data_IF_672533011302
#
_entry.id   IF_672533011302
#
_cell.length_a   1.000
_cell.length_b   1.000
_cell.length_c   1.000
_cell.angle_alpha   90.00
_cell.angle_beta   90.00
_cell.angle_gamma   90.00
#
_symmetry.space_group_name_H-M   'P 1'
#
loop_
_entity.id
_entity.type
_entity.pdbx_description
1 polymer ?
#
# COMPACT_ATOMS: atom_id res chain seq x y z
N UNK A 1 18.64 -44.16 -62.53
CA UNK A 1 19.50 -42.99 -62.31
C UNK A 1 18.35 -42.28 -61.13
N UNK A 2 18.15 -42.83 -59.71
CA UNK A 2 17.14 -42.04 -59.39
C UNK A 2 17.38 -40.51 -58.59
N UNK A 3 16.55 -39.68 -57.98
CA UNK A 3 16.74 -38.32 -58.26
C UNK A 3 16.66 -38.39 -56.31
N UNK A 4 17.75 -37.13 -55.81
CA UNK A 4 17.65 -37.33 -54.22
C UNK A 4 16.79 -36.76 -53.72
N UNK A 5 16.40 -37.16 -52.37
CA UNK A 5 15.48 -36.67 -51.49
C UNK A 5 16.80 -35.41 -50.77
N UNK A 6 16.04 -34.05 -50.83
CA UNK A 6 16.24 -32.85 -50.29
C UNK A 6 15.23 -33.00 -49.32
N UNK A 7 15.59 -33.36 -47.49
CA UNK A 7 15.45 -33.32 -46.21
C UNK A 7 15.28 -31.68 -45.82
N UNK A 8 13.94 -31.13 -45.37
CA UNK A 8 14.30 -29.68 -44.74
C UNK A 8 15.01 -29.65 -43.62
N UNK A 9 15.54 -28.63 -43.40
CA UNK A 9 16.71 -28.58 -42.07
C UNK A 9 15.72 -27.39 -41.48
N UNK A 10 14.92 -28.46 -40.03
CA UNK A 10 13.56 -27.90 -39.25
C UNK A 10 14.75 -26.83 -38.11
N UNK A 11 14.61 -25.64 -38.80
CA UNK A 11 15.71 -24.69 -37.45
C UNK A 11 14.09 -24.57 -36.38
N UNK A 12 14.88 -25.18 -35.51
CA UNK A 12 14.38 -25.25 -34.24
C UNK A 12 15.27 -23.37 -33.58
N UNK A 13 13.98 -22.56 -33.27
CA UNK A 13 14.25 -20.94 -33.07
C UNK A 13 13.84 -21.51 -31.51
N UNK A 14 15.04 -21.58 -30.57
CA UNK A 14 14.53 -21.72 -29.24
C UNK A 14 14.43 -20.30 -28.75
N UNK A 15 12.73 -20.03 -28.11
CA UNK A 15 12.22 -19.94 -27.44
C UNK A 15 12.46 -19.88 -26.13
N UNK A 16 13.81 -18.96 -25.87
CA UNK A 16 14.05 -18.53 -24.71
C UNK A 16 13.22 -17.70 -23.95
N UNK A 17 12.29 -17.96 -22.37
CA UNK A 17 11.47 -16.94 -22.22
C UNK A 17 12.51 -16.17 -21.60
N UNK A 18 11.91 -14.74 -21.81
CA UNK A 18 12.81 -13.86 -20.88
C UNK A 18 12.24 -13.63 -19.51
N UNK A 19 12.60 -14.50 -18.62
CA UNK A 19 12.65 -13.92 -17.52
C UNK A 19 12.98 -12.48 -17.10
N UNK A 20 12.16 -11.52 -17.04
CA UNK A 20 12.02 -10.55 -16.63
C UNK A 20 12.38 -10.50 -14.73
N UNK A 21 13.62 -10.59 -14.75
CA UNK A 21 13.85 -10.01 -13.10
C UNK A 21 13.35 -8.82 -12.98
N UNK A 22 12.22 -9.00 -12.27
CA UNK A 22 11.73 -7.90 -11.31
C UNK A 22 11.74 -7.77 -9.76
N UNK A 23 13.39 -7.72 -10.31
CA UNK A 23 14.16 -7.02 -9.03
C UNK A 23 13.88 -5.97 -8.37
N UNK A 24 12.80 -4.87 -8.56
CA UNK A 24 12.77 -3.86 -7.58
C UNK A 24 12.85 -4.49 -6.22
N UNK A 25 13.54 -4.35 -5.30
CA UNK A 25 13.46 -4.73 -3.94
C UNK A 25 12.31 -3.45 -3.43
N UNK A 26 11.29 -3.80 -3.32
CA UNK A 26 9.83 -3.30 -2.44
C UNK A 26 10.13 -3.14 -1.36
N UNK A 27 10.49 -2.20 -0.80
CA UNK A 27 10.82 -2.07 0.73
C UNK A 27 9.27 -2.15 0.78
N UNK A 28 9.07 -3.30 2.32
CA UNK A 28 7.82 -3.52 2.80
C UNK A 28 7.91 -2.35 3.66
N UNK A 29 6.39 -1.56 4.04
CA UNK A 29 6.13 -0.49 4.85
C UNK A 29 5.44 -1.26 5.91
N UNK A 30 5.23 -0.33 6.89
CA UNK A 30 4.14 -0.95 8.01
C UNK A 30 3.13 0.90 7.60
N UNK A 31 2.20 0.67 7.18
CA UNK A 31 0.72 1.61 7.13
C UNK A 31 -0.37 1.63 7.72
N UNK A 32 -0.30 2.80 8.89
CA UNK A 32 -1.55 3.10 9.94
C UNK A 32 -2.67 3.80 8.90
N UNK A 33 -4.05 3.23 8.76
CA UNK A 33 -4.70 3.62 8.11
C UNK A 33 -6.10 4.27 9.07
N UNK A 34 -6.65 5.17 8.98
CA UNK A 34 -7.59 5.38 9.29
C UNK A 34 -8.99 5.09 8.85
N UNK A 35 -10.40 5.04 9.58
CA UNK A 35 -11.60 3.88 9.12
C UNK A 35 -12.18 5.08 8.81
N UNK A 36 -12.80 6.31 9.64
CA UNK A 36 -14.01 7.23 9.24
C UNK A 36 -13.54 8.46 8.14
N UNK A 37 -13.96 8.26 7.41
CA UNK A 37 -13.76 9.42 6.80
C UNK A 37 -12.47 9.12 5.47
N UNK A 38 -11.72 7.87 5.78
CA UNK A 38 -10.63 7.17 5.04
C UNK A 38 -11.19 6.16 4.23
N UNK A 39 -11.33 5.42 4.85
CA UNK A 39 -12.10 4.13 4.10
C UNK A 39 -13.24 4.23 3.87
N UNK A 40 -14.11 4.55 4.80
CA UNK A 40 -15.98 4.35 4.28
C UNK A 40 -15.87 6.53 4.60
N UNK A 41 -17.09 7.09 4.44
CA UNK A 41 -17.51 8.34 4.26
C UNK A 41 -17.83 7.96 6.09
N UNK A 42 -17.54 9.16 6.44
CA UNK A 42 -18.08 9.73 7.71
C UNK A 42 -19.33 9.40 8.43
N UNK A 43 -19.62 8.81 8.89
CA UNK A 43 -20.82 8.49 9.16
C UNK A 43 -20.95 8.14 10.90
N UNK A 44 -19.89 8.50 11.61
CA UNK A 44 -19.89 7.53 13.08
C UNK A 44 -21.11 8.15 13.38
N UNK A 45 -21.63 6.80 14.55
CA UNK A 45 -20.75 5.70 14.96
C UNK A 45 -21.50 4.93 14.45
N UNK A 46 -22.18 4.67 13.02
CA UNK A 46 -22.49 4.21 12.21
C UNK A 46 -21.27 3.96 10.99
N UNK A 47 -21.24 2.83 10.44
CA UNK A 47 -20.29 2.68 9.39
C UNK A 47 -21.10 3.44 7.53
N UNK A 48 -20.14 3.81 7.38
CA UNK A 48 -20.49 5.11 6.19
C UNK A 48 -20.38 4.11 4.79
N UNK A 49 -20.67 4.88 4.00
CA UNK A 49 -20.27 3.86 2.48
C UNK A 49 -18.46 3.75 1.95
N UNK A 50 -18.26 2.88 1.65
CA UNK A 50 -17.12 2.75 1.30
C UNK A 50 -16.63 4.05 0.17
N UNK A 51 -15.42 4.72 0.65
CA UNK A 51 -14.65 5.38 -0.33
C UNK A 51 -14.35 4.69 -1.98
N UNK A 52 -14.68 5.14 -2.51
CA UNK A 52 -14.04 4.52 -4.07
C UNK A 52 -12.73 3.82 -4.13
N UNK A 53 -12.66 2.64 -4.68
CA UNK A 53 -11.20 2.06 -4.57
C UNK A 53 -10.90 1.60 -3.18
N UNK A 54 -10.88 1.93 -1.83
CA UNK A 54 -10.73 2.05 -0.45
C UNK A 54 -10.15 0.78 -0.16
N UNK A 55 -10.73 -0.12 -0.69
CA UNK A 55 -10.70 -1.79 0.00
C UNK A 55 -9.99 -2.35 -0.99
N UNK A 56 -10.01 -1.87 -2.66
CA UNK A 56 -9.53 -2.79 -3.63
C UNK A 56 -7.84 -2.11 -3.24
N UNK A 57 -7.54 -1.26 -2.96
CA UNK A 57 -6.43 0.09 -2.67
C UNK A 57 -5.36 -0.79 -2.00
N UNK A 58 -6.00 -0.98 -0.32
CA UNK A 58 -5.96 -1.75 0.19
C UNK A 58 -5.37 -3.34 0.36
N UNK A 59 -6.22 -4.24 -0.67
CA UNK A 59 -5.92 -5.53 -0.84
C UNK A 59 -4.66 -5.92 -1.58
N UNK A 60 -4.11 -4.68 -2.43
CA UNK A 60 -3.02 -4.62 -3.59
C UNK A 60 -2.14 -4.21 -2.78
N UNK A 61 -1.88 -3.24 -2.02
CA UNK A 61 -1.09 -2.57 -0.53
C UNK A 61 -0.11 -4.07 0.22
N UNK A 62 -1.61 -5.11 0.73
CA UNK A 62 -1.32 -6.49 1.30
C UNK A 62 -0.55 -7.43 0.29
N UNK A 63 -0.97 -7.29 -1.29
CA UNK A 63 -0.40 -8.40 -1.84
C UNK A 63 0.82 -8.39 -2.24
N UNK A 64 1.22 -6.44 -2.28
CA UNK A 64 2.72 -5.67 -2.71
C UNK A 64 3.40 -6.05 -0.98
N UNK A 65 3.13 -7.04 0.45
CA UNK A 65 3.38 -7.46 1.54
C UNK A 65 3.41 -6.06 2.38
N UNK A 66 3.34 -5.32 2.64
CA UNK A 66 3.00 -3.74 3.25
C UNK A 66 1.88 -4.33 4.21
N UNK A 67 2.72 -3.99 5.38
CA UNK A 67 1.86 -4.20 6.61
C UNK A 67 0.60 -3.09 7.10
N UNK A 68 -0.44 -3.25 6.94
CA UNK A 68 -1.61 -2.49 7.07
C UNK A 68 -2.24 -2.60 8.94
N UNK A 69 -2.04 -1.30 9.50
CA UNK A 69 -2.65 -1.39 10.83
C UNK A 69 -3.94 -0.46 11.04
N UNK A 70 -4.94 -0.82 11.40
CA UNK A 70 -6.38 -0.42 11.51
C UNK A 70 -5.50 0.68 12.70
N UNK A 71 -6.12 2.04 12.08
CA UNK A 71 -5.52 2.91 13.26
C UNK A 71 -6.97 4.07 13.43
N UNK A 72 -7.70 3.79 14.19
CA UNK A 72 -9.45 4.54 14.91
C UNK A 72 -9.41 4.63 15.86
N UNK A 73 -10.69 5.98 16.10
CA UNK A 73 -11.22 6.48 17.46
C UNK A 73 -11.54 5.48 17.95
N UNK A 74 -12.28 4.51 16.75
CA UNK A 74 -13.66 3.60 17.29
C UNK A 74 -12.75 2.71 18.39
N UNK A 75 -13.83 2.62 19.24
CA UNK A 75 -13.07 1.48 20.62
C UNK A 75 -14.81 0.24 20.97
N UNK A 76 -14.31 -1.06 21.58
CA UNK A 76 -15.29 -1.80 21.99
C UNK A 76 -15.68 -2.88 20.54
N UNK A 77 -17.08 -2.39 20.52
CA UNK A 77 -17.82 -2.82 19.58
C UNK A 77 -17.86 -2.52 18.49
N UNK A 78 -18.15 -0.82 18.62
CA UNK A 78 -17.74 -0.21 17.11
C UNK A 78 -16.65 -0.54 16.64
N UNK A 79 -15.33 -0.98 17.28
CA UNK A 79 -13.94 -0.90 16.69
C UNK A 79 -13.95 -2.31 15.88
N UNK A 80 -14.77 -3.24 16.43
CA UNK A 80 -14.68 -5.01 16.29
C UNK A 80 -15.56 -4.94 14.93
N UNK A 81 -16.51 -3.97 14.49
CA UNK A 81 -17.51 -4.24 13.44
C UNK A 81 -16.81 -3.67 12.09
N UNK A 82 -15.57 -2.20 12.25
CA UNK A 82 -14.58 -1.87 11.73
C UNK A 82 -14.01 -2.77 10.87
N UNK A 83 -13.35 -3.59 11.88
CA UNK A 83 -12.20 -4.61 11.65
C UNK A 83 -13.42 -5.75 10.77
N UNK A 84 -14.62 -6.12 10.99
CA UNK A 84 -14.76 -7.38 10.98
C UNK A 84 -15.69 -6.77 8.89
N UNK A 85 -16.37 -5.41 9.19
CA UNK A 85 -16.43 -4.96 7.82
C UNK A 85 -15.59 -4.70 6.87
N UNK A 86 -13.55 -4.58 6.83
CA UNK A 86 -12.70 -4.20 6.44
C UNK A 86 -12.59 -6.01 5.79
N UNK A 87 -12.75 -7.16 7.01
CA UNK A 87 -12.29 -8.28 6.89
C UNK A 87 -13.24 -9.17 5.89
N UNK A 88 -15.12 -8.51 5.83
CA UNK A 88 -15.93 -9.35 4.77
C UNK A 88 -15.25 -8.32 3.33
N UNK A 89 -14.67 -7.86 3.16
CA UNK A 89 -13.98 -7.16 2.21
C UNK A 89 -12.62 -7.69 1.50
N UNK A 90 -12.21 -8.80 2.23
CA UNK A 90 -10.40 -8.88 2.00
C UNK A 90 -9.62 -8.26 2.77
N UNK A 91 -9.85 -7.16 3.67
CA UNK A 91 -8.72 -6.28 3.47
C UNK A 91 -8.51 -6.71 5.56
N UNK A 92 -7.12 -7.73 5.70
CA UNK A 92 -6.84 -8.20 7.06
C UNK A 92 -5.62 -7.31 7.90
N UNK A 93 -6.05 -6.67 8.78
CA UNK A 93 -5.06 -5.63 9.79
C UNK A 93 -4.19 -6.68 10.09
N UNK A 94 -2.32 -6.24 10.18
CA UNK A 94 -1.75 -6.82 11.12
C UNK A 94 -1.97 -6.76 12.75
N UNK A 95 -2.47 -5.07 12.95
CA UNK A 95 -2.54 -4.90 14.00
C UNK A 95 -3.55 -3.50 13.78
N UNK A 96 -4.55 -3.63 15.69
CA UNK A 96 -5.59 -2.60 15.18
C UNK A 96 -5.22 -1.56 16.52
N UNK A 97 -4.98 -0.42 16.20
CA UNK A 97 -4.76 0.33 17.45
C UNK A 97 -3.59 0.64 18.32
N UNK A 98 -2.44 -0.63 17.80
CA UNK A 98 -1.11 -1.11 17.95
C UNK A 98 0.01 -1.17 17.16
N UNK A 99 1.44 -1.46 17.92
CA UNK A 99 2.19 -1.70 16.61
C UNK A 99 2.37 -2.78 16.34
N UNK A 100 2.35 -3.82 17.27
CA UNK A 100 1.80 -5.16 16.91
C UNK A 100 0.92 -6.09 17.85
N UNK A 101 0.22 -6.93 17.07
CA UNK A 101 -0.79 -7.44 17.70
C UNK A 101 -0.75 -8.07 19.19
N UNK A 102 0.32 -8.61 19.85
CA UNK A 102 0.70 -8.57 21.16
C UNK A 102 1.05 -7.24 22.34
N UNK A 103 0.91 -6.35 21.20
CA UNK A 103 1.32 -4.96 22.25
C UNK A 103 0.32 -4.64 23.18
N UNK A 104 0.82 -4.31 24.19
CA UNK A 104 0.26 -3.74 25.55
C UNK A 104 0.30 -2.77 25.85
N UNK A 105 -0.97 -1.46 26.49
CA UNK A 105 -0.72 -0.26 27.32
C UNK A 105 0.80 0.10 28.34
N UNK A 106 0.31 -1.31 29.17
CA UNK A 106 1.37 -1.28 30.00
C UNK A 106 2.74 -1.87 29.71
N UNK A 107 3.23 -1.83 28.29
CA UNK A 107 4.14 -2.25 27.63
C UNK A 107 5.42 -1.24 27.73
N UNK A 108 6.56 -1.70 28.12
CA UNK A 108 7.84 -0.22 28.43
C UNK A 108 7.48 0.34 26.89
N UNK A 109 7.74 1.21 26.90
CA UNK A 109 7.64 2.12 25.36
C UNK A 109 6.77 2.24 24.73
N UNK A 110 5.50 1.90 25.23
CA UNK A 110 3.83 1.98 24.77
C UNK A 110 4.00 3.52 24.17
N UNK A 111 3.43 3.94 22.88
CA UNK A 111 3.33 5.16 22.78
C UNK A 111 2.02 5.42 21.85
N UNK A 112 1.55 6.54 22.07
CA UNK A 112 0.10 6.58 21.05
C UNK A 112 0.07 6.71 19.52
N UNK A 113 1.35 7.12 19.46
CA UNK A 113 1.42 7.54 17.93
C UNK A 113 2.23 6.30 17.93
N UNK A 114 1.63 5.48 17.09
CA UNK A 114 2.03 4.51 16.08
C UNK A 114 3.49 4.69 15.22
N UNK A 115 4.31 3.70 15.18
CA UNK A 115 5.20 3.12 15.34
C UNK A 115 5.35 2.71 13.63
N UNK A 116 5.14 3.94 12.55
CA UNK A 116 4.83 3.23 11.45
C UNK A 116 5.56 4.25 10.55
N UNK A 117 5.80 3.59 9.22
CA UNK A 117 6.40 4.28 8.05
C UNK A 117 5.30 5.19 7.38
N UNK A 118 4.21 5.63 7.21
CA UNK A 118 3.32 5.95 6.59
C UNK A 118 1.53 6.34 7.51
N UNK A 119 1.05 7.29 7.29
CA UNK A 119 -0.13 7.36 7.87
C UNK A 119 -0.79 7.33 6.63
N UNK A 120 -2.42 7.13 6.52
CA UNK A 120 -3.13 7.22 5.72
C UNK A 120 -4.73 8.00 6.43
N UNK A 121 -4.80 9.01 6.40
CA UNK A 121 -6.00 9.35 7.55
C UNK A 121 -6.56 11.28 6.77
N UNK A 122 -7.91 11.09 6.56
CA UNK A 122 -8.23 12.00 6.14
C UNK A 122 -7.95 13.49 6.55
N UNK A 123 -7.44 13.40 7.81
CA UNK A 123 -7.15 14.67 8.68
C UNK A 123 -5.81 15.16 8.89
N UNK A 124 -5.13 14.78 7.36
CA UNK A 124 -4.40 15.52 7.05
C UNK A 124 -4.07 16.48 6.79
N UNK A 125 -3.24 18.07 7.01
CA UNK A 125 -3.60 19.28 6.51
C UNK A 125 -3.27 18.99 5.08
N UNK A 126 -3.17 17.98 4.28
CA UNK A 126 -3.24 18.15 2.87
C UNK A 126 -4.85 17.42 2.21
N UNK A 127 -5.48 17.23 3.25
CA UNK A 127 -6.72 16.13 3.22
C UNK A 127 -6.23 14.54 2.51
N UNK A 128 -7.35 14.08 2.04
CA UNK A 128 -6.69 12.66 1.68
C UNK A 128 -7.04 12.48 -0.18
N UNK A 129 -5.85 12.05 -0.85
CA UNK A 129 -6.12 11.78 -1.84
C UNK A 129 -7.03 10.87 -2.61
N UNK A 130 -7.22 10.37 -3.93
CA UNK A 130 -8.17 9.59 -3.65
C UNK A 130 -7.68 7.96 -3.83
N UNK A 131 -8.23 6.76 -3.31
CA UNK A 131 -7.24 5.20 -3.04
C UNK A 131 -6.12 5.29 -4.69
N UNK A 132 -6.75 5.50 -5.73
CA UNK A 132 -5.76 4.81 -6.93
C UNK A 132 -4.78 5.87 -6.94
N UNK A 133 -4.78 7.16 -6.22
CA UNK A 133 -3.35 7.69 -6.46
C UNK A 133 -2.64 7.32 -5.35
N UNK A 134 -3.49 7.06 -3.79
CA UNK A 134 -2.59 6.98 -2.88
C UNK A 134 -1.80 5.67 -3.19
N UNK A 135 -2.22 4.44 -3.53
CA UNK A 135 -1.67 3.17 -4.31
C UNK A 135 -0.47 3.42 -5.04
N UNK A 136 -1.07 4.55 -6.05
CA UNK A 136 0.22 4.49 -7.09
C UNK A 136 1.65 5.48 -6.57
N UNK A 137 1.17 6.55 -5.28
CA UNK A 137 2.66 7.18 -4.96
C UNK A 137 3.22 6.02 -3.95
N UNK A 138 2.68 5.40 -2.97
CA UNK A 138 3.26 4.28 -2.09
C UNK A 138 3.85 3.14 -3.04
N UNK A 139 3.11 3.03 -4.25
CA UNK A 139 4.02 1.73 -5.39
C UNK A 139 5.62 2.61 -5.94
N UNK A 140 5.33 3.80 -5.74
CA UNK A 140 6.39 4.43 -6.77
C UNK A 140 7.57 5.34 -5.65
N UNK A 141 7.04 5.01 -4.55
CA UNK A 141 7.93 6.00 -3.05
C UNK A 141 7.71 7.29 -4.04
N UNK A 142 6.48 7.93 -4.13
CA UNK A 142 6.64 9.32 -3.91
C UNK A 142 5.92 9.85 -3.27
N UNK A 143 6.19 11.54 -2.55
CA UNK A 143 4.94 12.11 -1.62
C UNK A 143 4.73 13.12 -2.67
N UNK A 144 3.55 13.95 -1.64
CA UNK A 144 2.60 15.18 -2.42
C UNK A 144 4.05 16.16 -3.11
N UNK A 145 4.96 16.01 -2.62
CA UNK A 145 5.64 17.20 -2.15
C UNK A 145 6.31 16.22 -3.76
N UNK A 146 7.05 15.29 -4.19
CA UNK A 146 7.17 14.86 -5.35
C UNK A 146 6.64 15.18 -6.63
N UNK A 147 4.87 14.96 -6.29
CA UNK A 147 3.76 15.30 -7.24
C UNK A 147 3.97 16.94 -7.77
N UNK A 148 3.79 17.86 -6.80
CA UNK A 148 3.24 19.16 -7.09
C UNK A 148 4.44 19.82 -7.26
N UNK A 149 6.05 19.25 -6.82
CA UNK A 149 7.02 20.37 -7.27
C UNK A 149 7.94 19.46 -9.07
N UNK A 150 7.28 18.69 -9.49
CA UNK A 150 7.83 18.07 -10.42
C UNK A 150 7.77 19.27 -11.76
N UNK A 151 7.19 20.29 -11.91
CA UNK A 151 6.52 21.53 -12.48
C UNK A 151 8.11 22.79 -12.11
N UNK A 152 8.48 22.64 -11.07
CA UNK A 152 9.04 23.90 -10.37
C UNK A 152 10.46 24.04 -9.81
N UNK A 153 10.89 22.77 -9.85
CA UNK A 153 12.26 22.21 -9.35
C UNK A 153 13.59 22.31 -10.60
N UNK A 154 14.77 23.24 -10.92
CA UNK A 154 15.43 22.93 -11.34
C UNK A 154 16.10 21.80 -11.09
N UNK A 155 16.69 20.99 -12.28
CA UNK A 155 17.11 19.42 -12.22
C UNK A 155 18.53 19.21 -11.10
N UNK A 156 18.97 20.22 -10.88
CA UNK A 156 20.11 19.91 -9.64
C UNK A 156 20.28 20.06 -8.61
N UNK A 157 19.38 19.93 -7.88
CA UNK A 157 19.45 19.83 -6.75
C UNK A 157 19.54 18.39 -6.12
N UNK A 158 18.63 17.83 -7.04
CA UNK A 158 18.12 16.17 -6.72
C UNK A 158 19.24 15.36 -6.30
N UNK A 159 20.79 15.26 -6.16
CA UNK A 159 21.74 14.71 -5.68
C UNK A 159 22.29 14.10 -4.27
N UNK A 160 21.07 15.35 -3.61
CA UNK A 160 21.62 14.76 -2.02
C UNK A 160 20.24 13.96 -0.97
N UNK A 161 19.20 13.43 -1.57
CA UNK A 161 18.65 13.29 -0.38
C UNK A 161 18.71 11.66 0.16
N UNK A 162 19.30 11.49 0.80
CA UNK A 162 19.32 10.58 1.69
C UNK A 162 17.74 10.51 2.56
N UNK A 163 17.07 9.62 2.47
CA UNK A 163 15.76 9.20 2.94
C UNK A 163 15.88 8.93 4.69
N UNK A 164 15.56 9.54 5.28
CA UNK A 164 15.56 9.50 6.48
C UNK A 164 14.41 8.68 7.12
N UNK A 165 14.52 7.64 7.21
CA UNK A 165 13.09 6.37 7.49
C UNK A 165 14.08 4.94 8.01
#
# INVERSE_FOLDING_TARGET
>A
PSPDKISPTRSHVLYSPIKKEYSSQHKTMTIAVDFDGTIVEHRYPRIGKEIPFATDALKLLQQDQHRLILWSVREGELLEEAVAWCKERGVEFYAVNRDYPEEKQQDCGFSRKLKVDLFIDDRNLGGLPDWGLIYQMIKEHKTFRDIYTQGNIPAEQDKKKKWWF
#
